data_IF_734097639900
#
_entry.id   IF_734097639900
#
_cell.length_a   1.000
_cell.length_b   1.000
_cell.length_c   1.000
_cell.angle_alpha   90.00
_cell.angle_beta   90.00
_cell.angle_gamma   90.00
#
_symmetry.space_group_name_H-M   'P 1'
#
loop_
_entity.id
_entity.type
_entity.pdbx_description
1 polymer ?
#
# COMPACT_ATOMS: atom_id res chain seq x y z
N UNK A 1 -16.56 20.90 11.58
CA UNK A 1 -16.56 19.44 11.80
C UNK A 1 -15.65 18.58 12.41
N UNK A 2 -15.67 17.71 13.29
CA UNK A 2 -14.77 16.89 13.55
C UNK A 2 -13.91 16.26 12.42
N UNK A 3 -12.16 17.10 12.84
CA UNK A 3 -11.41 16.86 12.33
C UNK A 3 -11.17 15.21 11.72
N UNK A 4 -10.65 14.85 10.69
CA UNK A 4 -10.11 13.47 10.24
C UNK A 4 -9.36 13.23 10.94
N UNK A 5 -9.23 11.74 11.93
CA UNK A 5 -7.54 11.25 12.02
C UNK A 5 -6.79 10.46 11.12
N UNK A 6 -6.09 10.74 10.66
CA UNK A 6 -5.04 10.15 9.82
C UNK A 6 -3.59 9.24 10.14
N UNK A 7 -3.24 8.28 10.10
CA UNK A 7 -1.96 7.81 10.16
C UNK A 7 -1.73 7.18 9.55
N UNK A 8 -0.49 8.06 8.85
CA UNK A 8 0.29 7.59 7.57
C UNK A 8 1.84 6.79 7.90
N UNK A 9 2.04 5.48 7.81
CA UNK A 9 3.02 4.90 8.44
C UNK A 9 4.21 5.25 7.17
N UNK A 10 5.10 5.42 8.38
CA UNK A 10 7.33 6.14 7.76
C UNK A 10 7.67 4.66 8.03
N UNK A 11 8.56 4.24 7.16
CA UNK A 11 9.80 3.26 7.58
C UNK A 11 10.62 3.73 6.61
N UNK A 12 12.30 2.88 6.85
CA UNK A 12 13.37 3.32 6.07
C UNK A 12 13.05 2.46 4.97
N UNK A 13 13.44 2.99 3.82
CA UNK A 13 13.70 2.56 2.34
C UNK A 13 12.11 2.91 1.76
N UNK A 14 11.00 3.67 2.12
CA UNK A 14 9.85 3.73 1.63
C UNK A 14 10.41 4.74 0.56
N UNK A 15 9.24 4.81 -0.35
CA UNK A 15 9.28 5.82 -1.65
C UNK A 15 8.30 7.14 -0.57
N UNK A 16 9.30 8.31 -1.07
CA UNK A 16 9.00 9.17 0.00
C UNK A 16 7.22 10.07 -1.00
N UNK A 17 7.62 10.04 -1.93
CA UNK A 17 6.37 10.35 -2.87
C UNK A 17 5.02 9.92 -2.61
N UNK A 18 5.26 8.30 -2.48
CA UNK A 18 3.99 7.72 -1.70
C UNK A 18 3.32 8.35 -0.78
N UNK A 19 3.91 8.86 0.42
CA UNK A 19 3.43 9.70 1.29
C UNK A 19 3.67 11.15 1.11
N UNK A 20 4.40 11.69 0.34
CA UNK A 20 4.08 13.18 0.41
C UNK A 20 3.24 13.62 -0.51
N UNK A 21 2.65 12.79 -1.95
CA UNK A 21 1.38 12.86 -2.69
C UNK A 21 0.30 12.94 -1.92
N UNK A 22 -0.30 12.09 -1.29
CA UNK A 22 -1.52 11.67 -0.24
C UNK A 22 -1.51 12.79 0.96
N UNK A 23 -0.46 12.98 1.97
CA UNK A 23 -0.11 13.69 2.61
C UNK A 23 -0.24 15.38 2.01
N UNK A 24 -0.25 15.93 0.90
CA UNK A 24 -0.39 17.63 0.60
C UNK A 24 -1.72 17.53 0.99
N UNK A 25 -2.87 16.39 0.15
CA UNK A 25 -3.99 16.89 -0.31
C UNK A 25 -5.14 16.44 1.21
N UNK A 26 -4.42 15.35 2.05
CA UNK A 26 -5.03 14.81 2.48
C UNK A 26 -5.08 15.92 3.94
N UNK A 27 -3.82 16.49 4.16
CA UNK A 27 -4.01 17.49 5.63
C UNK A 27 -4.61 18.28 6.27
N UNK A 28 -5.20 19.06 4.85
CA UNK A 28 -6.19 20.41 4.72
C UNK A 28 -7.47 18.90 5.65
N UNK A 29 -7.56 17.91 5.67
CA UNK A 29 -9.28 17.38 6.07
C UNK A 29 -8.55 17.01 7.66
N UNK A 30 -7.53 17.12 8.27
CA UNK A 30 -6.76 16.79 9.38
C UNK A 30 -5.96 17.44 10.29
N UNK A 31 -6.74 18.88 10.41
CA UNK A 31 -5.26 19.96 10.85
C UNK A 31 -5.17 19.26 12.19
N UNK A 32 -4.03 18.93 12.67
CA UNK A 32 -3.65 19.08 13.82
C UNK A 32 -3.62 17.19 14.48
N UNK A 33 -4.36 16.38 13.47
CA UNK A 33 -4.73 14.94 13.31
C UNK A 33 -4.21 14.37 12.75
N UNK A 34 -3.22 14.73 11.49
CA UNK A 34 -2.52 14.06 10.67
C UNK A 34 -1.28 13.39 11.51
N UNK A 35 -0.53 12.31 11.48
CA UNK A 35 0.36 11.34 12.33
C UNK A 35 1.20 10.83 10.84
N UNK A 36 2.59 11.36 10.99
CA UNK A 36 3.76 10.45 10.46
C UNK A 36 4.06 9.59 11.31
N UNK A 37 3.65 8.27 11.43
CA UNK A 37 3.96 7.34 12.26
C UNK A 37 5.12 6.26 12.11
N UNK A 38 6.15 6.26 12.68
CA UNK A 38 7.02 5.07 12.61
C UNK A 38 6.85 4.27 14.22
N UNK A 39 8.24 3.49 13.74
CA UNK A 39 8.38 2.54 15.27
C UNK A 39 8.71 3.59 16.36
N UNK A 40 9.67 4.91 16.02
CA UNK A 40 10.36 5.83 16.71
C UNK A 40 10.06 7.20 16.17
N UNK A 41 9.51 7.97 17.04
CA UNK A 41 9.76 9.36 16.50
C UNK A 41 10.90 9.79 15.95
N UNK A 42 11.15 10.97 14.93
CA UNK A 42 12.89 11.16 14.17
C UNK A 42 12.65 11.08 12.88
N UNK A 43 13.89 11.28 12.14
CA UNK A 43 13.80 11.34 10.99
C UNK A 43 13.91 9.67 10.46
N UNK A 44 13.33 9.43 9.39
CA UNK A 44 13.08 8.03 8.26
C UNK A 44 13.52 8.53 7.09
N UNK A 45 14.66 7.53 6.63
CA UNK A 45 14.89 7.65 5.17
C UNK A 45 14.40 7.13 4.48
N UNK A 46 14.03 8.13 3.48
CA UNK A 46 13.60 6.78 1.59
C UNK A 46 14.61 6.70 1.11
N UNK A 47 14.04 5.28 0.23
CA UNK A 47 14.34 5.31 -1.17
C UNK A 47 15.69 6.11 -1.84
N UNK A 48 15.28 7.05 -1.50
CA UNK A 48 16.01 8.28 -2.41
C UNK A 48 17.01 9.29 -1.99
N UNK A 49 17.08 8.76 -0.44
CA UNK A 49 17.96 9.49 0.41
C UNK A 49 17.02 11.07 1.43
N UNK A 50 15.63 11.29 0.35
CA UNK A 50 15.15 12.26 1.10
C UNK A 50 14.82 11.73 2.56
N UNK A 51 14.91 12.08 3.80
CA UNK A 51 14.21 11.90 5.21
C UNK A 51 12.96 13.11 5.20
N UNK A 52 12.17 12.38 5.81
CA UNK A 52 10.83 12.85 6.82
C UNK A 52 10.77 12.45 8.20
N UNK A 53 10.28 13.50 8.73
CA UNK A 53 10.39 13.44 10.41
C UNK A 53 8.85 12.29 10.75
N UNK A 54 9.01 11.70 11.46
CA UNK A 54 7.87 10.64 12.04
C UNK A 54 7.88 11.61 13.29
N UNK A 55 6.30 12.37 13.25
CA UNK A 55 5.95 12.85 14.81
C UNK A 55 4.95 11.98 15.93
N UNK A 56 5.10 10.75 15.23
CA UNK A 56 4.42 9.92 16.67
C UNK A 56 5.21 8.58 16.44
N UNK A 57 5.02 7.66 17.77
CA UNK A 57 5.58 6.09 17.61
C UNK A 57 4.37 5.44 17.16
N UNK A 58 4.54 4.33 17.26
CA UNK A 58 3.09 3.10 17.40
C UNK A 58 2.66 2.56 18.82
N UNK A 59 3.51 2.81 19.55
CA UNK A 59 3.13 3.24 20.93
C UNK A 59 2.30 4.44 21.34
N UNK A 60 2.56 5.55 20.72
CA UNK A 60 2.09 6.82 21.23
C UNK A 60 0.89 7.20 20.01
N UNK A 61 0.92 6.80 18.97
CA UNK A 61 -0.45 6.61 17.54
C UNK A 61 -2.27 6.55 18.26
N UNK A 62 -2.65 7.37 17.93
CA UNK A 62 -4.01 7.08 18.32
C UNK A 62 -4.62 6.26 18.12
N UNK A 63 -5.34 5.19 18.86
CA UNK A 63 -6.20 3.70 18.79
C UNK A 63 -7.39 4.07 17.68
N UNK A 64 -8.06 5.14 17.13
CA UNK A 64 -9.27 5.00 16.67
C UNK A 64 -8.60 6.47 15.14
N UNK A 65 -8.56 5.83 14.40
CA UNK A 65 -8.36 6.74 12.84
C UNK A 65 -9.34 6.62 11.84
N UNK A 66 -9.82 8.09 11.43
CA UNK A 66 -10.55 7.86 10.33
C UNK A 66 -10.04 7.02 8.93
N UNK A 67 -8.47 7.20 9.18
CA UNK A 67 -7.59 7.19 7.57
C UNK A 67 -6.28 5.93 8.15
N UNK A 68 -6.07 4.78 7.90
CA UNK A 68 -4.92 4.20 8.29
C UNK A 68 -3.86 4.11 6.85
N UNK A 69 -2.83 4.55 6.90
CA UNK A 69 -2.56 4.54 5.50
C UNK A 69 -1.01 3.96 5.46
N UNK A 70 -0.74 3.52 4.30
CA UNK A 70 0.59 2.86 4.27
C UNK A 70 1.26 2.57 3.37
N UNK A 71 2.64 3.35 2.40
CA UNK A 71 2.93 3.72 1.47
C UNK A 71 4.08 2.73 0.79
N UNK A 72 4.09 2.44 -0.28
CA UNK A 72 5.60 1.35 -0.75
C UNK A 72 6.84 1.99 -0.89
N UNK A 73 7.61 1.39 -1.65
CA UNK A 73 9.10 1.55 -1.66
C UNK A 73 10.04 0.44 -1.37
N UNK A 74 11.65 0.42 -1.65
CA UNK A 74 11.67 -0.49 -1.46
C UNK A 74 12.51 -1.36 0.14
N UNK A 75 11.89 -0.40 0.96
CA UNK A 75 11.89 -1.38 2.23
C UNK A 75 10.58 -2.45 2.59
N UNK A 76 9.55 -2.25 1.80
CA UNK A 76 8.63 -3.19 1.26
C UNK A 76 9.01 -4.48 1.81
N UNK A 77 9.75 -5.17 1.66
CA UNK A 77 9.82 -6.70 1.93
C UNK A 77 10.54 -6.45 3.96
N UNK A 78 11.01 -5.68 3.74
CA UNK A 78 11.25 -5.57 5.42
C UNK A 78 9.93 -5.64 6.48
N UNK A 79 9.32 -4.64 6.02
CA UNK A 79 7.95 -4.39 6.76
C UNK A 79 7.26 -5.57 6.76
N UNK A 80 6.85 -6.15 5.47
CA UNK A 80 6.33 -7.88 5.49
C UNK A 80 6.57 -8.65 6.31
N UNK A 81 7.75 -8.63 6.96
CA UNK A 81 8.44 -9.67 7.69
C UNK A 81 8.36 -8.93 9.70
N UNK A 82 8.60 -8.04 9.57
CA UNK A 82 8.78 -6.54 10.84
C UNK A 82 7.36 -6.67 11.80
N UNK A 83 7.39 -7.64 12.69
CA UNK A 83 6.17 -7.81 13.79
C UNK A 83 5.70 -7.11 14.22
N UNK A 84 6.54 -6.04 14.89
CA UNK A 84 6.28 -4.65 15.31
C UNK A 84 5.26 -3.81 14.75
N UNK A 85 5.53 -3.77 13.14
CA UNK A 85 4.75 -3.35 11.92
C UNK A 85 3.45 -3.96 11.50
N UNK A 86 3.54 -4.76 11.69
CA UNK A 86 2.25 -5.78 11.28
C UNK A 86 1.18 -5.94 12.82
N UNK A 87 1.82 -6.03 13.75
CA UNK A 87 1.03 -5.83 14.81
C UNK A 87 0.51 -4.42 15.05
N UNK A 88 0.90 -3.79 14.75
CA UNK A 88 1.04 -2.00 14.59
C UNK A 88 -0.50 -1.81 13.68
N UNK A 89 -0.06 -2.12 12.47
CA UNK A 89 -1.24 -2.32 11.60
C UNK A 89 -2.72 -3.22 11.70
N UNK A 90 -2.90 -4.17 12.06
CA UNK A 90 -3.28 -5.28 12.85
C UNK A 90 -4.83 -4.43 13.60
N UNK A 91 -3.51 -3.37 14.57
CA UNK A 91 -4.25 -3.52 15.94
C UNK A 91 -5.14 -1.98 15.19
N UNK A 92 -4.50 -1.03 14.51
CA UNK A 92 -5.30 0.62 13.85
C UNK A 92 -5.96 0.25 13.22
N UNK A 93 -6.06 -1.16 12.25
CA UNK A 93 -7.22 -1.69 11.20
C UNK A 93 -8.12 -2.01 11.51
N UNK A 94 -8.25 -2.34 12.85
CA UNK A 94 -9.57 -3.26 13.51
C UNK A 94 -10.71 -2.10 13.89
N UNK A 95 -10.15 -0.63 13.73
CA UNK A 95 -11.06 0.25 14.34
C UNK A 95 -10.97 1.35 13.43
N UNK A 96 -9.65 1.26 12.40
CA UNK A 96 -10.26 2.23 11.27
C UNK A 96 -11.08 2.40 10.61
N UNK A 97 -11.70 3.62 10.34
CA UNK A 97 -12.78 3.64 8.94
C UNK A 97 -12.29 3.60 7.68
N UNK A 98 -11.11 3.66 7.44
CA UNK A 98 -10.36 3.28 6.41
C UNK A 98 -8.92 2.67 6.43
N UNK A 99 -8.35 1.54 6.06
CA UNK A 99 -7.24 0.70 5.54
C UNK A 99 -6.91 1.24 4.08
N UNK A 100 -5.85 2.16 4.21
CA UNK A 100 -5.57 2.33 3.00
C UNK A 100 -3.95 2.32 2.67
N UNK A 101 -3.85 2.25 1.45
CA UNK A 101 -2.15 1.81 0.73
C UNK A 101 -1.87 2.69 -0.14
N UNK A 102 -0.61 3.21 -0.75
CA UNK A 102 0.00 3.40 -2.38
C UNK A 102 1.07 2.33 -2.80
N UNK A 103 0.94 1.86 -3.96
CA UNK A 103 2.18 1.37 -4.59
C UNK A 103 2.06 -0.04 -3.63
N UNK A 104 3.17 -0.45 -3.30
CA UNK A 104 3.70 -1.85 -2.82
C UNK A 104 3.39 -2.01 -0.82
N UNK A 105 2.66 -0.80 -0.48
CA UNK A 105 2.14 -0.42 0.69
C UNK A 105 1.06 -1.38 0.80
N UNK A 106 0.60 -2.17 -0.25
CA UNK A 106 -0.75 -2.77 -0.14
C UNK A 106 0.12 -4.33 0.11
N UNK A 107 1.54 -4.26 -0.36
CA UNK A 107 1.73 -6.01 0.12
C UNK A 107 2.08 -6.17 1.65
N UNK A 108 2.44 -4.70 2.32
CA UNK A 108 2.36 -4.74 3.96
C UNK A 108 0.84 -5.02 4.38
N UNK A 109 -0.18 -4.67 3.73
CA UNK A 109 -1.21 -4.85 4.07
C UNK A 109 -1.54 -6.43 4.19
N UNK A 110 -1.05 -6.83 3.24
CA UNK A 110 -1.58 -8.40 2.98
C UNK A 110 -0.74 -9.13 3.98
N UNK A 111 0.49 -8.80 3.99
CA UNK A 111 0.91 -9.61 5.33
C UNK A 111 0.42 -9.17 6.60
N UNK A 112 0.09 -8.07 6.95
CA UNK A 112 -0.71 -7.90 8.28
C UNK A 112 -2.25 -8.66 7.88
N UNK A 113 -2.35 -9.20 7.06
CA UNK A 113 -3.70 -10.22 6.95
C UNK A 113 -4.91 -9.50 6.51
N UNK A 114 -4.57 -8.53 5.93
CA UNK A 114 -5.80 -6.78 5.72
C UNK A 114 -6.45 -7.04 4.97
N UNK A 115 -5.52 -8.17 3.64
CA UNK A 115 -6.55 -7.77 2.24
C UNK A 115 -6.94 -8.84 1.94
N UNK A 116 -6.94 -10.01 2.85
CA UNK A 116 -7.72 -11.22 2.30
C UNK A 116 -8.87 -11.57 2.04
N UNK A 117 -8.94 -12.11 0.55
CA UNK A 117 -10.72 -11.94 -0.05
C UNK A 117 -10.89 -10.51 -0.32
N UNK A 118 -9.74 -9.50 -0.01
CA UNK A 118 -10.86 -7.92 -1.00
C UNK A 118 -9.87 -8.02 -2.35
N UNK A 119 -10.61 -6.93 -3.03
CA UNK A 119 -9.85 -6.64 -4.58
C UNK A 119 -8.79 -5.47 -4.11
N UNK A 120 -8.11 -5.77 -4.36
CA UNK A 120 -6.97 -4.64 -4.39
C UNK A 120 -5.84 -4.37 -5.73
N UNK A 121 -5.24 -3.51 -5.75
CA UNK A 121 -4.57 -3.17 -6.56
C UNK A 121 -3.06 -3.10 -6.00
N UNK A 122 -1.88 -2.61 -6.31
CA UNK A 122 -0.42 -2.17 -6.31
C UNK A 122 0.39 -1.53 -7.45
N UNK A 123 1.65 -1.56 -7.04
CA UNK A 123 2.99 -1.17 -8.10
C UNK A 123 2.37 -2.38 -9.31
N UNK A 124 2.63 -2.25 -11.03
CA UNK A 124 2.08 -2.80 -11.72
C UNK A 124 3.14 -4.20 -11.80
N UNK A 125 4.71 -3.49 -10.68
CA UNK A 125 5.76 -5.02 -11.35
C UNK A 125 5.26 -5.83 -10.09
N UNK A 126 4.70 -6.01 -8.78
CA UNK A 126 4.28 -6.96 -7.96
C UNK A 126 3.10 -7.18 -7.66
N UNK A 127 1.57 -6.18 -8.55
CA UNK A 127 0.14 -6.70 -8.27
C UNK A 127 -0.25 -7.79 -8.87
N UNK A 128 -0.29 -8.32 -9.94
CA UNK A 128 -0.17 -9.64 -10.68
C UNK A 128 0.51 -11.15 -9.71
N UNK A 129 1.89 -10.59 -9.76
CA UNK A 129 2.46 -11.86 -9.18
C UNK A 129 3.00 -12.22 -7.67
N UNK A 130 2.58 -10.40 -6.82
CA UNK A 130 3.03 -11.30 -5.88
C UNK A 130 2.11 -10.67 -4.42
N UNK A 131 1.05 -9.80 -4.47
CA UNK A 131 -0.39 -9.72 -4.05
C UNK A 131 -1.36 -10.54 -3.96
N UNK A 132 -1.40 -11.61 -4.64
CA UNK A 132 -2.21 -12.50 -4.68
C UNK A 132 -1.84 -13.86 -3.74
N UNK A 133 -0.31 -13.71 -3.41
CA UNK A 133 0.11 -15.14 -2.62
C UNK A 133 0.03 -14.22 -1.12
N UNK A 134 -0.75 -13.07 -0.85
CA UNK A 134 -0.88 -12.59 0.31
C UNK A 134 -2.59 -12.51 0.52
N UNK A 135 -3.03 -13.15 -0.54
CA UNK A 135 -4.72 -13.77 -0.38
C UNK A 135 -5.80 -12.61 -0.80
N UNK A 136 -5.00 -10.99 -1.07
CA UNK A 136 -5.82 -10.20 -2.14
C UNK A 136 -6.34 -10.80 -3.65
N UNK A 137 -7.48 -10.31 -4.04
CA UNK A 137 -7.28 -10.67 -5.22
C UNK A 137 -7.28 -9.41 -6.23
N UNK A 138 -6.09 -9.21 -7.41
CA UNK A 138 -5.70 -8.46 -7.80
C UNK A 138 -6.56 -7.38 -8.75
N UNK A 139 -6.27 -6.17 -8.82
CA UNK A 139 -7.31 -5.42 -10.18
C UNK A 139 -6.14 -4.43 -10.55
N UNK A 140 -6.43 -4.58 -11.55
CA UNK A 140 -5.49 -3.89 -12.79
C UNK A 140 -6.53 -2.25 -13.03
N UNK A 141 -6.30 -1.35 -11.89
CA UNK A 141 -7.15 -0.26 -11.93
C UNK A 141 -5.70 0.91 -10.72
N UNK A 142 -6.09 2.27 -11.07
CA UNK A 142 -5.24 2.74 -10.45
C UNK A 142 -5.59 3.34 -9.08
N UNK A 143 -6.89 3.27 -8.95
CA UNK A 143 -7.52 3.41 -7.54
C UNK A 143 -8.43 2.02 -7.41
N UNK A 144 -8.33 1.62 -5.83
CA UNK A 144 -9.43 0.12 -5.70
C UNK A 144 -9.71 0.31 -4.62
N UNK A 145 -11.69 0.72 -4.94
CA UNK A 145 -12.11 0.82 -3.39
C UNK A 145 -13.06 -1.04 -3.24
N UNK A 146 -12.63 -1.48 -2.03
CA UNK A 146 -13.58 -2.64 -1.87
C UNK A 146 -13.83 -2.76 -0.18
N UNK A 147 -15.05 -2.26 0.44
CA UNK A 147 -15.99 -2.00 1.75
C UNK A 147 -14.68 -1.11 2.32
N UNK A 148 -13.90 -1.31 3.13
CA UNK A 148 -13.50 0.10 3.59
C UNK A 148 -11.75 0.01 3.61
N UNK A 149 -11.52 -0.89 2.06
CA UNK A 149 -9.82 -1.07 1.92
C UNK A 149 -9.84 0.11 0.60
N UNK A 150 -8.62 0.39 0.68
CA UNK A 150 -8.93 1.75 -0.32
C UNK A 150 -6.84 1.59 -0.82
N UNK A 151 -6.29 0.73 -1.99
CA UNK A 151 -5.31 0.60 -2.31
C UNK A 151 -5.09 1.71 -3.56
N UNK A 152 -3.87 2.09 -4.18
CA UNK A 152 -3.80 2.75 -5.07
C UNK A 152 -2.47 2.02 -5.26
N UNK A 153 -2.58 2.27 -7.13
CA UNK A 153 -1.85 1.77 -7.79
C UNK A 153 0.36 2.56 -7.35
N UNK A 154 1.16 2.70 -8.71
CA UNK A 154 1.88 2.99 -8.31
C UNK A 154 2.19 4.45 -8.19
N UNK A 155 3.32 4.64 -6.99
CA UNK A 155 3.59 6.17 -6.67
C UNK A 155 2.95 7.19 -6.83
N UNK A 156 2.32 8.04 -8.28
CA UNK A 156 2.00 8.95 -8.16
C UNK A 156 0.24 9.03 -7.77
N UNK A 157 -0.22 7.61 -8.41
CA UNK A 157 -1.21 7.05 -7.96
C UNK A 157 -1.85 7.99 -6.33
N UNK A 158 -1.02 7.64 -5.60
CA UNK A 158 -1.63 8.56 -3.98
C UNK A 158 -2.16 10.03 -4.51
N UNK A 159 -2.01 10.95 -5.36
CA UNK A 159 -2.43 11.73 -5.70
C UNK A 159 -3.96 11.55 -5.71
N UNK A 160 -3.97 11.00 -7.09
CA UNK A 160 -5.62 10.47 -7.28
C UNK A 160 -6.53 9.99 -6.00
N UNK A 161 -6.06 8.76 -5.06
CA UNK A 161 -6.10 8.03 -4.44
C UNK A 161 -6.97 9.34 -3.40
N UNK A 162 -6.26 10.04 -3.00
CA UNK A 162 -6.26 11.29 -1.70
C UNK A 162 -7.63 11.73 -2.16
N UNK A 163 -7.54 12.38 -3.41
CA UNK A 163 -8.75 12.96 -3.80
C UNK A 163 -10.08 11.89 -3.39
N UNK A 164 -10.01 10.95 -4.35
CA UNK A 164 -11.35 9.99 -4.20
C UNK A 164 -11.20 9.55 -2.62
N UNK A 165 -10.46 9.45 -1.64
CA UNK A 165 -10.80 9.39 -0.85
C UNK A 165 -11.50 10.47 0.09
N UNK A 166 -10.97 12.12 -0.09
CA UNK A 166 -11.68 13.24 0.37
C UNK A 166 -13.04 13.59 0.06
N UNK A 167 -13.31 13.25 -1.09
CA UNK A 167 -14.71 13.13 -1.68
C UNK A 167 -15.32 12.04 -0.71
N UNK A 168 -15.07 10.82 -0.31
CA UNK A 168 -15.58 9.96 0.75
C UNK A 168 -15.83 10.13 1.70
N UNK A 169 -14.42 11.50 2.26
CA UNK A 169 -14.56 11.78 3.81
C UNK A 169 -15.41 13.03 3.68
N UNK A 170 -15.62 14.36 2.97
CA UNK A 170 -16.12 15.16 2.78
C UNK A 170 -17.49 15.86 1.77
N UNK A 171 -17.13 14.87 0.63
CA UNK A 171 -18.55 15.28 -0.22
C UNK A 171 -17.07 15.85 -1.73
N UNK A 172 -17.71 15.73 -2.83
CA UNK A 172 -16.85 15.94 -4.04
C UNK A 172 -16.81 17.42 -4.06
N UNK A 173 -17.67 18.41 -3.69
CA UNK A 173 -16.79 19.69 -3.60
C UNK A 173 -15.73 20.04 -2.98
N UNK A 174 -15.32 19.52 -1.65
CA UNK A 174 -14.11 19.44 -1.22
C UNK A 174 -13.03 18.55 -1.83
N UNK A 175 -13.10 17.69 -2.17
CA UNK A 175 -12.17 17.27 -3.09
C UNK A 175 -11.67 17.87 -4.51
N UNK A 176 -12.68 18.51 -5.14
CA UNK A 176 -12.87 20.05 -6.34
C UNK A 176 -11.95 20.68 -5.72
N UNK A 177 -12.15 21.52 -5.00
CA UNK A 177 -11.35 22.53 -3.90
C UNK A 177 -10.19 21.66 -3.83
N UNK A 178 -9.59 21.13 -3.35
CA UNK A 178 -8.22 20.21 -3.03
C UNK A 178 -7.43 20.03 -3.88
N UNK A 179 -7.95 19.94 -4.87
CA UNK A 179 -7.51 19.84 -6.70
C UNK A 179 -7.19 20.71 -7.13
N UNK A 180 -8.29 22.18 -6.90
CA UNK A 180 -7.96 23.27 -7.59
C UNK A 180 -6.27 24.14 -6.96
N UNK A 181 -6.50 23.87 -5.62
CA UNK A 181 -5.56 24.39 -4.40
C UNK A 181 -4.58 24.25 -4.98
N UNK A 182 -4.57 22.68 -5.05
CA UNK A 182 -2.88 21.78 -5.79
C UNK A 182 -2.49 22.46 -7.14
N UNK A 183 -3.52 22.59 -7.97
CA UNK A 183 -3.63 23.14 -9.23
C UNK A 183 -3.07 21.37 -9.88
N UNK A 184 -3.91 20.42 -9.52
CA UNK A 184 -3.86 19.60 -9.96
C UNK A 184 -4.18 18.93 -11.34
N UNK A 185 -2.96 19.34 -12.31
CA UNK A 185 -3.95 18.89 -13.81
C UNK A 185 -2.42 18.89 -14.73
N UNK A 186 -2.48 17.54 -14.36
CA UNK A 186 -0.98 16.89 -15.17
C UNK A 186 -0.95 16.66 -16.17
N UNK A 187 -0.04 17.23 -16.89
CA UNK A 187 0.02 16.90 -18.38
C UNK A 187 1.45 16.63 -18.59
N UNK A 188 1.74 14.98 -18.47
CA UNK A 188 2.88 13.93 -18.61
C UNK A 188 3.74 14.84 -20.11
N UNK A 189 4.60 14.48 -20.02
CA UNK A 189 5.44 14.58 -21.42
C UNK A 189 5.66 13.81 -22.15
N UNK A 190 4.98 12.59 -21.86
CA UNK A 190 5.14 10.80 -22.15
C UNK A 190 4.26 10.23 -21.85
N UNK A 191 4.09 9.81 -22.87
CA UNK A 191 2.94 8.28 -22.72
C UNK A 191 3.28 7.08 -22.01
N UNK A 192 4.35 6.88 -21.12
CA UNK A 192 5.17 5.92 -20.27
C UNK A 192 4.26 5.19 -19.13
N UNK A 193 3.69 5.89 -18.44
CA UNK A 193 3.13 5.77 -17.05
C UNK A 193 2.23 4.35 -17.04
N UNK A 194 2.13 3.33 -18.17
CA UNK A 194 1.83 2.39 -17.71
C UNK A 194 2.82 0.93 -18.48
N UNK A 195 3.09 0.08 -18.47
CA UNK A 195 3.08 -1.34 -19.31
C UNK A 195 3.24 -1.04 -20.55
N UNK A 196 1.45 -1.14 -20.60
CA UNK A 196 0.97 -1.17 -21.93
C UNK A 196 1.10 0.09 -22.74
N UNK A 197 1.36 1.12 -22.47
CA UNK A 197 1.87 2.46 -23.10
C UNK A 197 3.14 2.55 -23.29
N UNK A 198 3.96 2.14 -22.27
CA UNK A 198 5.38 2.46 -22.36
C UNK A 198 5.98 1.43 -23.21
N UNK A 199 4.86 0.40 -23.60
CA UNK A 199 5.45 -0.42 -24.43
C UNK A 199 6.65 -1.70 -24.31
N UNK A 200 7.14 -2.88 -24.50
CA UNK A 200 7.75 -3.49 -24.40
C UNK A 200 9.03 -3.38 -23.81
N UNK A 201 9.65 -3.11 -24.62
CA UNK A 201 11.67 -2.65 -24.74
C UNK A 201 11.68 -1.57 -23.10
N UNK A 202 11.00 -0.60 -23.29
CA UNK A 202 10.83 0.70 -21.87
C UNK A 202 10.49 -0.34 -20.85
N UNK A 203 9.37 -1.25 -21.22
CA UNK A 203 8.91 -2.22 -19.81
C UNK A 203 10.05 -2.84 -19.31
N UNK A 204 10.70 -3.90 -20.40
CA UNK A 204 11.98 -4.25 -20.14
C UNK A 204 12.55 -3.73 -18.96
N UNK A 205 13.18 -2.61 -19.31
CA UNK A 205 13.99 -1.90 -18.69
C UNK A 205 13.66 -1.56 -17.01
N UNK A 206 12.46 -0.94 -17.34
CA UNK A 206 11.69 -0.35 -15.90
C UNK A 206 11.82 -2.40 -15.13
N UNK A 207 11.60 -2.93 -15.62
CA UNK A 207 11.25 -4.34 -14.32
C UNK A 207 12.42 -4.50 -14.65
N UNK A 208 14.00 -4.36 -14.92
CA UNK A 208 15.45 -4.56 -14.43
C UNK A 208 15.58 -3.87 -13.75
N UNK A 209 14.74 -2.23 -13.14
CA UNK A 209 15.32 -1.64 -12.01
C UNK A 209 14.60 -2.04 -11.07
N UNK A 210 13.37 -2.55 -10.93
CA UNK A 210 12.47 -3.22 -9.98
C UNK A 210 12.79 -4.31 -9.64
N UNK A 211 13.84 -5.49 -10.16
CA UNK A 211 13.51 -6.52 -10.26
C UNK A 211 14.28 -6.74 -9.01
N UNK A 212 14.98 -6.04 -7.75
CA UNK A 212 15.17 -6.60 -6.38
C UNK A 212 14.00 -6.19 -5.92
N UNK A 213 13.54 -5.16 -5.89
CA UNK A 213 12.25 -5.24 -5.28
C UNK A 213 10.95 -6.08 -5.17
N UNK A 214 10.74 -6.70 -6.39
CA UNK A 214 9.39 -7.61 -6.68
C UNK A 214 10.45 -9.25 -5.80
N UNK A 215 11.33 -9.31 -5.94
CA UNK A 215 12.26 -10.63 -5.46
C UNK A 215 12.35 -10.93 -4.65
N UNK A 216 12.74 -9.64 -3.07
CA UNK A 216 12.55 -9.62 -2.11
C UNK A 216 11.34 -9.71 -1.70
N UNK A 217 10.42 -9.02 -2.20
CA UNK A 217 8.56 -9.01 -1.72
C UNK A 217 8.56 -10.27 -2.20
N UNK A 218 8.94 -11.07 -3.31
CA UNK A 218 7.99 -12.49 -3.21
C UNK A 218 8.74 -13.75 -2.41
N UNK A 219 10.05 -13.00 -1.92
CA UNK A 219 10.73 -13.84 -0.89
C UNK A 219 10.11 -13.93 0.53
N UNK A 220 9.45 -12.37 0.49
CA UNK A 220 8.69 -11.79 2.20
C UNK A 220 7.41 -12.63 2.43
N UNK A 221 6.67 -12.84 0.79
CA UNK A 221 5.32 -13.22 0.81
C UNK A 221 5.68 -14.84 1.27
N UNK A 222 6.70 -15.75 0.56
CA UNK A 222 6.45 -17.43 0.84
C UNK A 222 5.83 -18.04 1.96
N UNK A 223 6.56 -17.37 3.11
CA UNK A 223 6.16 -18.18 4.88
C UNK A 223 4.54 -17.90 4.96
N UNK A 224 3.98 -16.47 4.23
CA UNK A 224 2.41 -16.51 4.69
C UNK A 224 1.68 -17.14 3.92
N UNK A 225 2.30 -17.88 3.01
CA UNK A 225 0.96 -18.63 2.47
C UNK A 225 1.07 -19.99 3.45
N UNK A 226 -0.46 -20.55 3.59
CA UNK A 226 -0.76 -21.83 4.07
C UNK A 226 0.20 -22.95 3.40
N UNK A 227 0.58 -23.71 3.48
CA UNK A 227 1.01 -24.59 2.92
C UNK A 227 0.10 -25.68 1.98
N UNK A 228 0.71 -25.73 0.71
CA UNK A 228 -0.44 -25.97 -0.20
C UNK A 228 -1.13 -27.42 0.29
N UNK A 229 -1.88 -27.75 -0.15
CA UNK A 229 -2.90 -28.81 -0.11
C UNK A 229 -2.50 -30.08 -0.28
N UNK A 230 -1.47 -30.74 0.40
CA UNK A 230 -0.56 -31.58 -0.17
C UNK A 230 -1.51 -32.57 -1.23
N UNK A 231 -1.32 -33.16 -2.07
CA UNK A 231 -1.46 -34.09 -2.92
C UNK A 231 -1.60 -35.57 -2.12
N UNK A 232 -3.51 -35.59 -1.64
CA UNK A 232 -3.20 -36.66 -1.13
C UNK A 232 -2.64 -37.53 -1.43
N UNK A 233 -2.63 -39.08 -0.52
CA UNK A 233 -1.91 -39.68 -0.93
C UNK A 233 -2.88 -40.57 -1.53
N UNK A 234 -2.77 -40.91 -3.22
CA UNK A 234 -3.34 -41.72 -3.95
C UNK A 234 -3.52 -43.10 -3.27
N UNK A 235 -4.88 -43.59 -3.14
CA UNK A 235 -5.19 -44.86 -2.30
C UNK A 235 -4.01 -46.04 -3.11
N UNK A 236 -3.17 -46.87 -2.76
CA UNK A 236 -2.61 -47.86 -2.40
C UNK A 236 -3.44 -48.85 -3.28
N UNK A 237 -3.25 -49.55 -4.38
CA UNK A 237 -3.85 -50.43 -5.11
C UNK A 237 -4.15 -51.90 -4.60
N UNK A 238 -5.08 -51.85 -4.12
CA UNK A 238 -5.01 -53.31 -3.53
C UNK A 238 -4.96 -54.26 -4.04
N UNK A 239 -4.01 -54.94 -3.26
CA UNK A 239 -3.78 -56.75 -3.92
C UNK A 239 -4.66 -57.21 -4.12
N UNK A 240 -5.15 -57.78 -5.63
CA UNK A 240 -5.92 -58.94 -6.15
C UNK A 240 -5.65 -59.98 -5.49
N UNK A 241 -5.59 -61.01 -4.68
CA UNK A 241 -5.53 -62.27 -4.57
C UNK A 241 -6.69 -62.72 -5.38
N UNK A 242 -5.93 -63.80 -6.74
CA UNK A 242 -7.06 -65.20 -6.72
C UNK A 242 -5.32 -66.05 -7.70
#
# INVERSE_FOLDING_TARGET
MTPVRIAMLLYPGMTALDVVGPQGLLAGLAPDTLHLVARSVGPVSSDTGLSLVATTSFADCPTELDVLFVPGGDGTAAQMRDAATLAFLRDRASRARWVTSVCTGSLILGAAGLLKGYRATSHWCARDTVLPLLGAIPVDDRVVFDGNRVTAAGVSAGLDFALALAARLRGEDYARTAQLVAEYAPKPPFEAGSPAAAGPIITQRAQAILDTLVTEARKAAAPIQPPEPGLGDAPSPASRED
#
